data_IF_238107363682
#
_entry.id   IF_238107363682
#
_cell.length_a   1.000
_cell.length_b   1.000
_cell.length_c   1.000
_cell.angle_alpha   90.00
_cell.angle_beta   90.00
_cell.angle_gamma   90.00
#
_symmetry.space_group_name_H-M   'P 1'
#
loop_
_entity.id
_entity.type
_entity.pdbx_description
1 polymer ?
#
# COMPACT_ATOMS: atom_id res chain seq x y z
N UNK A 1 -9.67 -3.92 0.96
CA UNK A 1 -9.43 -3.37 2.24
C UNK A 1 -9.87 -2.70 2.55
N UNK A 2 -10.18 -1.94 1.92
CA UNK A 2 -11.58 -0.55 1.89
C UNK A 2 -12.68 -0.81 1.16
N UNK A 3 -13.53 0.08 1.36
CA UNK A 3 -14.69 0.63 0.69
C UNK A 3 -14.42 1.23 -0.18
N UNK A 4 -15.11 1.13 -1.83
CA UNK A 4 -14.58 2.54 -2.60
C UNK A 4 -16.23 2.47 -2.61
N UNK A 5 -16.38 3.98 -2.70
CA UNK A 5 -17.79 4.63 -3.23
C UNK A 5 -17.48 5.56 -4.17
N UNK A 6 -18.13 5.49 -5.07
CA UNK A 6 -18.27 6.95 -6.32
C UNK A 6 -19.49 7.99 -5.34
N UNK A 7 -18.66 9.08 -5.10
CA UNK A 7 -19.21 10.11 -5.02
C UNK A 7 -19.55 11.17 -5.40
N UNK A 8 -20.84 11.79 -5.33
CA UNK A 8 -21.15 13.12 -6.26
C UNK A 8 -21.05 14.33 -5.31
N UNK A 9 -20.29 14.95 -5.33
CA UNK A 9 -20.09 16.54 -4.99
C UNK A 9 -20.75 18.12 -5.86
N UNK A 10 -21.82 18.40 -5.16
CA UNK A 10 -22.61 19.26 -5.57
C UNK A 10 -22.22 20.85 -5.35
N UNK A 11 -21.66 21.31 -6.86
CA UNK A 11 -20.99 22.58 -6.89
C UNK A 11 -22.38 23.93 -6.70
N UNK A 12 -22.38 25.06 -6.52
CA UNK A 12 -23.00 25.49 -5.90
C UNK A 12 -24.27 25.90 -7.12
N UNK A 13 -23.10 25.79 -8.32
CA UNK A 13 -23.33 26.87 -8.99
C UNK A 13 -22.86 25.94 -10.61
N UNK A 14 -22.73 24.97 -10.60
CA UNK A 14 -22.30 23.91 -11.82
C UNK A 14 -22.76 22.08 -11.88
N UNK A 15 -22.41 21.62 -12.40
CA UNK A 15 -22.66 20.12 -12.69
C UNK A 15 -22.10 19.30 -11.65
N UNK A 16 -23.02 18.34 -10.89
CA UNK A 16 -22.08 17.84 -10.08
C UNK A 16 -20.58 17.02 -10.21
N UNK A 17 -19.44 16.83 -9.35
CA UNK A 17 -18.29 16.06 -9.65
C UNK A 17 -18.19 15.66 -8.89
N UNK A 18 -17.95 13.95 -9.61
CA UNK A 18 -17.51 12.64 -8.93
C UNK A 18 -16.04 12.71 -8.71
N UNK A 19 -16.09 12.12 -7.88
CA UNK A 19 -14.96 11.59 -6.95
C UNK A 19 -15.33 10.50 -6.29
N UNK A 20 -13.52 9.76 -6.23
CA UNK A 20 -13.92 8.24 -5.55
C UNK A 20 -13.54 8.51 -4.08
N UNK A 21 -14.20 7.99 -3.14
CA UNK A 21 -14.43 7.89 -1.57
C UNK A 21 -13.88 6.45 -0.96
N UNK A 22 -12.66 6.54 -0.57
CA UNK A 22 -12.26 5.30 -0.46
C UNK A 22 -11.91 5.42 1.35
N UNK A 23 -12.44 4.23 1.90
CA UNK A 23 -13.05 4.21 3.31
C UNK A 23 -11.76 2.87 3.75
N UNK A 24 -12.01 3.37 4.98
CA UNK A 24 -10.59 2.33 5.86
C UNK A 24 -11.75 1.68 7.10
N UNK A 25 -12.71 0.52 6.36
CA UNK A 25 -13.63 0.21 8.14
C UNK A 25 -13.06 -0.75 7.91
N UNK A 26 -13.13 -1.13 9.59
CA UNK A 26 -13.00 -2.88 9.85
C UNK A 26 -14.57 -3.63 9.27
N UNK A 27 -15.03 -2.87 9.58
CA UNK A 27 -16.11 -3.57 9.90
C UNK A 27 -16.99 -3.82 8.02
N UNK A 28 -16.21 -3.40 7.19
CA UNK A 28 -16.65 -3.38 5.45
C UNK A 28 -15.09 -3.87 4.43
N UNK A 29 -13.89 -4.55 4.88
CA UNK A 29 -13.14 -4.52 4.61
C UNK A 29 -13.16 -6.23 4.25
N UNK A 30 -13.74 -6.49 2.67
CA UNK A 30 -14.37 -7.75 2.45
C UNK A 30 -12.49 -9.05 2.45
N UNK A 31 -11.66 -8.02 1.74
CA UNK A 31 -9.99 -9.05 2.19
C UNK A 31 -9.56 -9.06 3.67
N UNK A 32 -9.82 -8.49 4.56
CA UNK A 32 -9.73 -7.83 5.80
C UNK A 32 -10.42 -9.23 6.44
N UNK A 33 -11.61 -9.82 6.00
CA UNK A 33 -12.61 -10.48 6.63
C UNK A 33 -12.45 -12.28 5.98
N UNK A 34 -12.12 -12.07 4.84
CA UNK A 34 -11.46 -13.28 4.32
C UNK A 34 -10.63 -13.98 5.19
N UNK A 35 -10.86 -15.37 5.54
CA UNK A 35 -10.31 -15.89 6.47
C UNK A 35 -9.55 -17.47 5.29
N UNK A 36 -8.16 -17.74 5.88
CA UNK A 36 -8.13 -19.25 5.14
C UNK A 36 -9.07 -20.18 4.82
N UNK A 37 -9.22 -21.06 4.02
CA UNK A 37 -10.34 -21.80 4.33
C UNK A 37 -11.75 -21.81 3.78
N UNK A 38 -11.92 -20.43 2.80
CA UNK A 38 -13.46 -20.23 2.48
C UNK A 38 -14.20 -19.68 3.50
N UNK A 39 -14.12 -19.82 4.59
CA UNK A 39 -14.13 -19.27 5.67
C UNK A 39 -14.33 -17.67 5.98
N UNK A 40 -15.56 -16.86 5.48
CA UNK A 40 -15.48 -15.65 5.94
C UNK A 40 -16.03 -15.47 7.37
N UNK A 41 -15.00 -14.47 7.63
CA UNK A 41 -15.89 -13.79 9.20
C UNK A 41 -16.54 -12.47 8.92
N UNK A 42 -17.81 -12.85 8.73
CA UNK A 42 -18.25 -10.92 8.77
C UNK A 42 -18.58 -10.76 10.06
N UNK A 43 -18.54 -9.55 9.83
CA UNK A 43 -18.94 -8.42 10.79
C UNK A 43 -20.68 -8.87 11.07
N UNK A 44 -20.18 -8.79 12.46
CA UNK A 44 -21.62 -9.16 13.66
C UNK A 44 -21.85 -7.95 14.81
N UNK A 45 -22.86 -8.09 15.05
CA UNK A 45 -23.26 -7.60 16.12
C UNK A 45 -22.27 -7.81 17.93
N UNK A 46 -22.13 -8.67 18.00
CA UNK A 46 -21.43 -9.59 18.91
C UNK A 46 -19.34 -9.22 19.06
N UNK A 47 -19.36 -9.04 17.32
CA UNK A 47 -17.91 -7.94 17.25
C UNK A 47 -17.62 -6.92 17.61
N UNK A 48 -18.83 -5.94 17.34
CA UNK A 48 -19.32 -4.45 17.50
C UNK A 48 -19.06 -4.25 19.24
N UNK A 49 -19.88 -5.42 20.17
CA UNK A 49 -20.05 -5.36 21.73
C UNK A 49 -18.93 -5.74 22.06
N UNK A 50 -18.28 -6.60 21.81
CA UNK A 50 -16.92 -7.14 21.86
C UNK A 50 -15.87 -6.03 22.07
N UNK A 51 -15.76 -5.30 20.88
CA UNK A 51 -15.03 -4.37 20.75
C UNK A 51 -15.02 -3.17 21.04
N UNK A 52 -15.98 -2.21 20.96
CA UNK A 52 -16.52 -1.46 22.22
C UNK A 52 -16.50 -1.67 23.30
N UNK A 53 -16.75 -2.82 24.41
CA UNK A 53 -16.25 -3.13 25.63
C UNK A 53 -14.66 -3.08 25.85
N UNK A 54 -13.91 -3.44 24.91
CA UNK A 54 -12.76 -3.86 24.87
C UNK A 54 -11.58 -2.52 25.08
N UNK A 55 -12.61 -1.76 23.96
CA UNK A 55 -11.98 0.05 24.33
C UNK A 55 -12.84 0.78 25.24
N UNK A 56 -13.74 0.80 25.71
CA UNK A 56 -14.09 1.22 26.88
C UNK A 56 -13.26 0.53 28.27
N UNK A 57 -12.63 -0.42 28.19
CA UNK A 57 -11.87 -1.39 29.16
C UNK A 57 -10.59 -0.47 29.06
N UNK A 58 -10.04 0.34 28.20
CA UNK A 58 -9.04 0.95 27.32
C UNK A 58 -7.89 -0.47 27.03
N UNK A 59 -8.10 -1.44 26.95
CA UNK A 59 -7.28 -2.25 26.36
C UNK A 59 -6.89 -2.43 25.39
N UNK A 60 -7.10 -1.56 24.16
CA UNK A 60 -6.30 -1.46 22.93
C UNK A 60 -5.01 -1.10 23.09
N UNK A 61 -4.32 0.00 23.39
CA UNK A 61 -2.88 0.14 23.73
C UNK A 61 -2.29 -1.08 23.79
N UNK A 62 -2.41 -1.60 24.93
CA UNK A 62 -1.80 -2.84 25.20
C UNK A 62 -1.94 -4.19 24.46
N UNK A 63 -2.85 -4.04 24.00
CA UNK A 63 -2.75 -5.40 22.80
C UNK A 63 -2.01 -5.49 21.86
N UNK A 64 -2.22 -3.69 21.40
CA UNK A 64 -1.53 -3.84 20.08
C UNK A 64 0.16 -3.12 20.31
N UNK A 65 0.25 -3.08 21.65
CA UNK A 65 1.94 -3.43 21.91
C UNK A 65 2.73 -4.76 21.96
N UNK A 66 1.24 -5.44 22.45
CA UNK A 66 1.84 -6.99 22.67
C UNK A 66 1.73 -7.64 20.93
N UNK A 67 0.83 -7.08 20.20
CA UNK A 67 0.41 -7.73 18.93
C UNK A 67 1.91 -7.38 18.23
N UNK A 68 2.40 -5.55 18.38
CA UNK A 68 3.82 -5.30 17.83
C UNK A 68 5.12 -6.29 18.28
N UNK A 69 4.88 -6.59 19.67
CA UNK A 69 6.44 -7.25 20.03
C UNK A 69 6.34 -8.44 19.56
N UNK A 70 5.23 -9.39 19.35
CA UNK A 70 5.49 -10.54 18.72
C UNK A 70 5.45 -10.35 16.81
N UNK A 71 5.24 -9.32 16.14
CA UNK A 71 5.64 -9.22 15.16
C UNK A 71 6.85 -8.59 14.59
N UNK A 72 7.49 -8.12 15.61
CA UNK A 72 9.02 -7.96 16.05
C UNK A 72 10.18 -9.18 16.23
N UNK A 73 9.09 -10.38 17.11
CA UNK A 73 10.16 -11.51 17.38
C UNK A 73 9.52 -12.66 16.46
N UNK A 74 9.09 -12.86 15.95
CA UNK A 74 8.29 -14.45 15.42
C UNK A 74 8.04 -13.81 13.64
N UNK A 75 9.11 -15.19 13.48
CA UNK A 75 9.25 -15.76 11.51
C UNK A 75 8.06 -14.56 10.60
N UNK A 76 6.53 -15.08 11.10
CA UNK A 76 5.31 -14.45 10.51
C UNK A 76 4.69 -13.28 11.11
N UNK A 77 4.38 -12.62 10.53
CA UNK A 77 3.37 -11.59 11.27
C UNK A 77 2.19 -12.16 11.92
N UNK A 78 1.61 -12.37 12.95
CA UNK A 78 0.42 -11.81 13.59
C UNK A 78 -0.77 -11.90 12.89
N UNK A 79 -1.19 -12.96 12.19
CA UNK A 79 -2.83 -12.16 11.46
C UNK A 79 -3.77 -12.63 12.15
N UNK A 80 -4.80 -11.66 12.39
CA UNK A 80 -6.12 -11.20 12.83
C UNK A 80 -6.99 -12.53 12.76
N UNK A 81 -7.16 -13.10 12.17
CA UNK A 81 -8.03 -14.58 12.04
C UNK A 81 -7.18 -15.68 13.38
N UNK A 82 -5.80 -15.57 13.77
CA UNK A 82 -5.33 -16.15 15.06
C UNK A 82 -5.64 -16.26 16.22
N UNK A 83 -6.62 -14.74 16.37
CA UNK A 83 -7.15 -14.38 18.05
C UNK A 83 -8.59 -15.07 17.89
N UNK A 84 -9.26 -15.65 16.41
CA UNK A 84 -10.94 -16.16 16.80
C UNK A 84 -10.54 -17.56 17.70
N UNK A 85 -9.43 -18.24 17.17
CA UNK A 85 -9.37 -19.24 17.94
C UNK A 85 -8.53 -19.62 19.29
N UNK A 86 -8.85 -18.15 20.25
CA UNK A 86 -8.55 -17.87 21.55
C UNK A 86 -9.77 -18.47 22.51
N UNK A 87 -9.46 -19.40 23.35
CA UNK A 87 -10.46 -20.05 24.58
C UNK A 87 -11.57 -18.93 24.96
N UNK A 88 -11.14 -17.77 25.72
CA UNK A 88 -11.95 -17.13 25.66
C UNK A 88 -12.39 -15.97 24.42
N UNK A 89 -13.86 -16.73 23.48
CA UNK A 89 -14.25 -15.93 22.30
C UNK A 89 -14.44 -14.75 22.32
N UNK A 90 -14.69 -13.96 23.54
CA UNK A 90 -15.31 -12.38 23.96
C UNK A 90 -13.84 -11.65 23.32
N UNK A 91 -13.25 -12.24 23.88
CA UNK A 91 -11.42 -11.55 24.10
C UNK A 91 -10.76 -11.60 22.47
N UNK A 92 -10.92 -12.97 22.38
CA UNK A 92 -11.00 -13.31 21.00
C UNK A 92 -11.32 -12.05 19.81
N UNK A 93 -12.90 -12.05 19.79
CA UNK A 93 -13.68 -11.47 18.59
C UNK A 93 -12.60 -9.75 19.00
N UNK A 94 -12.37 -9.48 20.23
CA UNK A 94 -12.34 -8.37 20.13
C UNK A 94 -10.94 -7.62 19.98
N UNK A 95 -9.87 -8.36 20.15
CA UNK A 95 -8.06 -8.60 19.77
C UNK A 95 -8.25 -8.97 17.72
N UNK A 96 -9.45 -9.69 17.90
CA UNK A 96 -10.01 -9.66 16.03
C UNK A 96 -10.28 -8.51 15.34
N UNK A 97 -10.92 -7.61 15.89
CA UNK A 97 -11.59 -6.40 15.51
C UNK A 97 -10.31 -5.01 15.76
N UNK A 98 -9.84 -5.42 16.96
CA UNK A 98 -8.51 -4.44 16.87
C UNK A 98 -7.69 -4.67 16.04
N UNK A 99 -6.97 -5.79 16.03
CA UNK A 99 -5.93 -6.14 14.16
C UNK A 99 -6.43 -5.35 13.10
N UNK A 100 -8.07 -5.85 12.89
CA UNK A 100 -8.61 -5.42 11.79
C UNK A 100 -8.36 -3.62 11.59
N UNK A 101 -8.56 -3.05 13.00
CA UNK A 101 -8.77 -1.76 13.08
C UNK A 101 -7.24 -1.15 12.78
N UNK A 102 -6.39 -1.71 13.39
CA UNK A 102 -4.65 -1.26 12.99
C UNK A 102 -4.54 -1.51 11.68
N UNK A 103 -4.88 -2.57 10.76
CA UNK A 103 -4.82 -2.78 10.05
C UNK A 103 -5.45 -1.55 8.58
N UNK A 104 -6.87 -1.29 9.09
CA UNK A 104 -7.39 -0.33 8.14
C UNK A 104 -6.49 0.61 8.12
N UNK A 105 -5.90 1.39 9.50
CA UNK A 105 -4.99 2.49 10.17
C UNK A 105 -3.78 2.25 8.99
N UNK A 106 -3.13 1.19 8.91
CA UNK A 106 -1.75 1.08 8.51
C UNK A 106 -1.72 1.42 6.82
N UNK A 107 -2.89 0.62 6.03
CA UNK A 107 -3.34 0.64 5.04
C UNK A 107 -3.83 1.97 4.69
N UNK A 108 -4.52 2.99 5.36
CA UNK A 108 -4.46 4.71 5.03
C UNK A 108 -3.54 5.52 5.21
N UNK A 109 -2.55 5.47 6.14
CA UNK A 109 -1.34 6.11 6.79
C UNK A 109 -0.40 5.75 5.46
N UNK A 110 -0.20 4.47 5.21
CA UNK A 110 -0.07 4.02 3.69
C UNK A 110 0.35 4.57 2.42
N UNK A 111 -1.29 4.49 2.17
CA UNK A 111 -1.70 5.26 0.80
C UNK A 111 -1.86 6.53 1.27
N UNK A 112 -2.09 7.55 2.07
CA UNK A 112 -1.33 9.27 2.26
C UNK A 112 0.31 8.96 2.32
N UNK A 113 0.63 8.22 2.71
CA UNK A 113 2.37 8.29 2.41
C UNK A 113 2.88 8.24 0.98
N UNK A 114 2.23 6.94 0.30
CA UNK A 114 2.29 7.00 -1.35
C UNK A 114 1.80 8.57 -2.00
N UNK A 115 0.60 8.71 -1.95
CA UNK A 115 -0.06 9.84 -2.31
C UNK A 115 1.32 11.11 -2.47
N UNK A 116 1.37 11.30 -1.13
CA UNK A 116 2.68 12.72 -1.21
C UNK A 116 4.00 12.58 -1.42
N UNK A 117 4.26 11.36 -1.74
CA UNK A 117 5.55 11.01 -2.46
C UNK A 117 5.31 11.15 -3.82
N UNK A 118 4.63 10.80 -4.17
CA UNK A 118 3.99 10.90 -5.83
C UNK A 118 3.25 12.18 -6.25
N UNK A 119 3.25 12.95 -5.52
CA UNK A 119 2.77 14.68 -6.09
C UNK A 119 3.15 14.97 -7.07
N UNK A 120 4.51 14.45 -7.89
CA UNK A 120 4.54 15.25 -9.35
C UNK A 120 4.05 13.67 -10.35
N UNK A 121 3.06 12.85 -9.85
CA UNK A 121 2.48 11.37 -10.85
C UNK A 121 1.46 12.00 -10.58
N UNK A 122 0.58 12.49 -9.57
CA UNK A 122 -1.19 12.48 -9.41
C UNK A 122 -1.63 13.42 -10.73
N UNK A 123 -2.96 13.09 -10.95
CA UNK A 123 -3.37 13.25 -12.06
C UNK A 123 -2.89 13.36 -13.70
N UNK A 124 -1.23 12.32 -13.71
CA UNK A 124 -0.49 11.26 -14.77
C UNK A 124 -0.76 10.24 -14.50
N UNK A 125 -0.06 9.39 -13.66
CA UNK A 125 0.26 8.27 -13.75
C UNK A 125 -0.53 7.72 -12.08
N UNK A 126 -1.13 8.65 -11.10
CA UNK A 126 -1.31 7.82 -10.59
C UNK A 126 -2.93 9.12 -10.29
N UNK A 127 -4.00 8.72 -9.63
CA UNK A 127 -5.22 10.07 -9.78
C UNK A 127 -4.32 11.03 -8.64
N UNK A 128 -5.66 11.92 -8.49
CA UNK A 128 -4.97 12.97 -7.29
C UNK A 128 -5.85 12.59 -6.42
N UNK A 129 -4.98 12.83 -5.04
CA UNK A 129 -5.80 13.00 -3.76
C UNK A 129 -6.14 14.79 -3.44
N UNK A 130 -7.60 14.33 -3.57
CA UNK A 130 -8.22 15.29 -2.62
C UNK A 130 -8.34 15.93 -1.29
N UNK A 131 -8.33 14.83 -0.54
CA UNK A 131 -8.57 15.35 0.76
C UNK A 131 -8.34 13.64 1.61
N UNK A 132 -8.27 13.95 3.08
CA UNK A 132 -8.44 12.99 3.89
C UNK A 132 -9.53 13.35 4.44
N UNK A 133 -10.37 12.08 4.69
CA UNK A 133 -11.32 12.36 5.67
C UNK A 133 -11.12 11.44 6.37
N UNK A 134 -12.20 11.83 7.80
CA UNK A 134 -12.69 10.80 8.75
C UNK A 134 -14.02 10.75 9.26
N UNK A 135 -14.61 10.33 9.34
CA UNK A 135 -16.03 10.17 9.89
C UNK A 135 -16.04 9.50 11.14
N UNK A 136 -16.39 10.29 12.16
CA UNK A 136 -17.43 9.83 13.34
C UNK A 136 -18.43 9.39 13.08
N UNK A 137 -18.72 8.28 13.86
CA UNK A 137 -19.68 7.16 13.71
C UNK A 137 -20.35 7.72 14.81
N UNK A 138 -20.12 8.01 15.92
CA UNK A 138 -21.03 8.21 17.49
C UNK A 138 -20.81 9.56 18.40
N UNK A 139 -22.42 9.51 18.75
CA UNK A 139 -22.67 10.45 19.64
C UNK A 139 -21.77 10.38 20.85
N UNK A 140 -20.87 11.13 20.76
CA UNK A 140 -19.09 10.99 21.44
C UNK A 140 -19.70 10.93 23.42
N UNK A 141 -20.99 11.26 23.82
CA UNK A 141 -21.35 11.61 25.11
C UNK A 141 -21.03 10.76 26.18
N UNK A 142 -20.36 9.40 25.92
CA UNK A 142 -19.98 8.25 26.80
C UNK A 142 -18.84 7.74 26.61
N UNK A 143 -17.77 8.00 25.81
CA UNK A 143 -16.61 7.15 24.98
C UNK A 143 -15.57 8.36 25.59
N UNK A 144 -14.88 7.91 26.62
CA UNK A 144 -13.58 8.85 26.71
C UNK A 144 -12.62 9.39 25.72
N UNK A 145 -12.37 10.44 25.59
CA UNK A 145 -12.14 11.16 24.20
C UNK A 145 -10.81 10.40 23.62
N UNK A 146 -9.71 9.79 24.77
CA UNK A 146 -8.73 8.94 24.26
C UNK A 146 -9.14 8.17 23.38
N UNK A 147 -10.06 7.81 23.66
CA UNK A 147 -10.98 6.16 22.78
C UNK A 147 -11.62 6.40 21.17
N UNK A 148 -12.04 7.95 21.28
CA UNK A 148 -13.01 8.41 20.55
C UNK A 148 -12.37 7.74 19.03
N UNK A 149 -10.84 8.02 18.87
CA UNK A 149 -9.98 7.67 17.75
C UNK A 149 -10.26 6.24 17.12
N UNK A 150 -10.85 5.16 18.33
CA UNK A 150 -10.77 4.05 17.63
C UNK A 150 -11.91 3.54 16.71
N UNK A 151 -12.88 4.45 16.76
CA UNK A 151 -14.38 4.68 16.50
C UNK A 151 -14.66 5.96 14.95
N UNK A 152 -13.12 6.00 14.65
CA UNK A 152 -13.22 7.07 13.46
C UNK A 152 -12.98 6.53 12.48
N UNK A 153 -13.55 6.42 11.30
CA UNK A 153 -13.30 5.65 9.76
C UNK A 153 -12.73 6.88 9.11
N UNK A 154 -11.29 6.30 8.97
CA UNK A 154 -10.69 7.17 7.69
C UNK A 154 -10.17 6.99 6.57
N UNK A 155 -10.20 7.88 5.49
CA UNK A 155 -10.41 7.55 3.95
C UNK A 155 -9.91 8.61 3.73
N UNK A 156 -9.93 8.62 1.91
CA UNK A 156 -9.39 9.45 1.31
C UNK A 156 -10.54 10.01 0.25
N UNK A 157 -10.12 11.05 -0.62
CA UNK A 157 -10.87 11.28 -1.51
C UNK A 157 -9.99 11.45 -2.50
N UNK A 158 -10.22 10.80 -3.84
CA UNK A 158 -10.01 10.94 -4.83
C UNK A 158 -10.31 11.35 -6.46
N UNK A 159 -9.48 11.92 -7.54
CA UNK A 159 -9.99 11.55 -8.47
C UNK A 159 -10.30 10.36 -9.04
N UNK A 160 -12.08 10.75 -10.19
CA UNK A 160 -12.79 9.78 -10.51
C UNK A 160 -12.02 9.23 -11.75
N UNK A 161 -10.83 8.28 -12.37
CA UNK A 161 -11.21 8.07 -13.53
C UNK A 161 -12.10 7.78 -14.62
N UNK A 162 -12.28 8.24 -15.24
CA UNK A 162 -13.90 8.12 -16.10
C UNK A 162 -13.19 6.58 -17.24
N UNK A 163 -13.28 5.43 -16.65
CA UNK A 163 -12.23 4.80 -17.61
C UNK A 163 -13.04 3.09 -17.28
N UNK A 164 -11.67 1.81 -17.98
CA UNK A 164 -12.23 0.99 -18.04
C UNK A 164 -10.60 0.04 -17.41
N UNK A 165 -10.81 -1.11 -16.61
CA UNK A 165 -9.65 -2.13 -16.09
C UNK A 165 -8.80 -2.22 -16.99
N UNK A 166 -7.93 -2.39 -17.35
CA UNK A 166 -6.70 -2.56 -18.38
C UNK A 166 -6.48 -3.96 -18.92
N UNK A 167 -7.66 -4.42 -20.01
CA UNK A 167 -8.39 -5.28 -20.71
C UNK A 167 -8.19 -4.96 -22.06
N UNK A 168 -6.91 -5.77 -22.74
CA UNK A 168 -7.01 -6.09 -24.13
C UNK A 168 -6.54 -4.94 -25.42
N UNK A 169 -6.28 -3.96 -24.70
CA UNK A 169 -5.25 -2.74 -25.28
C UNK A 169 -3.63 -3.32 -25.60
N UNK A 170 -2.94 -3.69 -26.45
CA UNK A 170 -1.57 -4.17 -26.24
C UNK A 170 -0.58 -2.37 -26.15
N UNK A 171 -0.97 -1.37 -26.59
CA UNK A 171 0.04 0.12 -26.64
C UNK A 171 -0.46 0.39 -25.01
N UNK A 172 -1.50 -0.23 -24.37
CA UNK A 172 -1.33 0.38 -23.09
C UNK A 172 -0.42 -0.19 -21.97
N UNK A 173 -0.31 -1.75 -22.31
CA UNK A 173 0.19 -2.43 -21.48
C UNK A 173 1.56 -1.80 -21.26
N UNK A 174 2.51 -1.26 -22.47
CA UNK A 174 3.72 -0.98 -22.01
C UNK A 174 4.01 0.56 -21.15
N UNK A 175 2.66 1.39 -21.20
CA UNK A 175 2.54 2.53 -20.78
C UNK A 175 2.01 1.93 -19.12
N UNK A 176 1.14 1.24 -18.83
CA UNK A 176 1.12 0.78 -17.88
C UNK A 176 2.40 0.20 -16.88
N UNK A 177 3.56 -0.48 -17.68
CA UNK A 177 4.74 -0.90 -17.21
C UNK A 177 5.72 0.28 -16.68
N UNK A 178 5.87 1.07 -17.53
CA UNK A 178 6.41 2.25 -17.99
C UNK A 178 6.15 3.09 -16.62
N UNK A 179 4.33 3.21 -16.10
CA UNK A 179 3.95 3.62 -14.88
C UNK A 179 4.52 3.21 -13.65
N UNK A 180 4.24 1.63 -13.39
CA UNK A 180 4.81 0.81 -12.57
C UNK A 180 6.27 1.31 -12.31
N UNK A 181 7.07 1.50 -12.98
CA UNK A 181 8.88 1.32 -13.16
C UNK A 181 9.08 3.29 -12.60
N UNK A 182 8.15 4.08 -12.92
CA UNK A 182 8.23 5.27 -12.46
C UNK A 182 8.20 5.26 -10.80
N UNK A 183 6.81 4.74 -10.29
CA UNK A 183 6.71 4.66 -9.09
C UNK A 183 7.48 4.30 -8.37
N UNK A 184 8.70 3.01 -8.68
CA UNK A 184 9.83 2.37 -8.42
C UNK A 184 10.49 3.38 -8.20
N UNK A 185 11.19 4.22 -9.48
CA UNK A 185 12.08 5.24 -8.79
C UNK A 185 12.21 6.35 -8.20
N UNK A 186 10.96 6.44 -7.65
CA UNK A 186 10.34 7.17 -6.32
C UNK A 186 10.77 6.50 -5.09
N UNK A 187 11.19 5.33 -4.95
CA UNK A 187 11.35 4.83 -3.77
C UNK A 187 10.11 4.02 -3.16
N UNK A 188 9.06 3.71 -3.95
CA UNK A 188 8.17 2.95 -3.36
C UNK A 188 8.23 1.75 -4.44
N UNK A 189 7.64 0.70 -3.69
CA UNK A 189 7.64 -0.82 -4.45
C UNK A 189 6.27 -0.73 -3.52
N UNK A 190 5.39 -1.52 -5.26
CA UNK A 190 3.78 -1.70 -4.87
C UNK A 190 3.98 -3.07 -4.78
N UNK A 191 3.35 -3.53 -3.09
CA UNK A 191 2.69 -4.92 -2.88
C UNK A 191 1.90 -6.01 -3.56
N UNK A 192 1.05 -4.74 -4.33
CA UNK A 192 -0.43 -5.18 -4.58
C UNK A 192 -0.60 -4.52 -5.93
N UNK A 193 0.52 -4.43 -6.55
CA UNK A 193 0.57 -4.42 -7.97
C UNK A 193 0.05 -5.36 -9.06
N UNK A 194 -0.75 -5.29 -9.55
CA UNK A 194 -1.41 -6.10 -10.71
C UNK A 194 -3.07 -5.38 -11.27
N UNK A 195 -3.04 -5.62 -12.77
CA UNK A 195 -3.65 -5.29 -13.93
C UNK A 195 -5.11 -4.66 -13.01
N UNK A 196 -5.60 -5.42 -12.11
CA UNK A 196 -6.97 -5.21 -11.68
C UNK A 196 -6.56 -3.53 -10.64
N UNK A 197 -5.19 -3.29 -10.59
CA UNK A 197 -5.26 -2.06 -9.93
C UNK A 197 -4.24 -0.85 -10.74
N UNK A 198 -5.02 -0.93 -12.41
CA UNK A 198 -4.77 -0.04 -13.64
C UNK A 198 -5.90 0.10 -14.15
N UNK A 199 -6.06 1.19 -13.71
CA UNK A 199 -8.03 2.54 -14.24
C UNK A 199 -7.06 2.86 -16.07
N UNK A 200 -7.31 2.82 -16.65
CA UNK A 200 -7.20 3.41 -18.08
C UNK A 200 -8.51 4.35 -18.47
N UNK A 201 -7.99 5.50 -17.96
CA UNK A 201 -8.69 6.26 -18.49
C UNK A 201 -9.61 6.27 -20.27
N UNK A 202 -10.67 6.60 -19.96
CA UNK A 202 -11.56 6.24 -21.41
C UNK A 202 -11.51 7.07 -22.49
N UNK A 203 -10.98 8.40 -22.31
CA UNK A 203 -10.64 9.44 -23.45
C UNK A 203 -8.90 9.32 -24.04
N UNK A 204 -8.10 9.42 -22.92
CA UNK A 204 -6.93 9.72 -23.19
C UNK A 204 -6.29 8.16 -23.61
N UNK A 205 -6.74 7.24 -23.11
CA UNK A 205 -6.16 5.87 -23.24
C UNK A 205 -4.27 5.54 -22.03
N UNK A 206 -4.79 6.92 -21.31
CA UNK A 206 -3.86 7.15 -20.49
C UNK A 206 -3.69 6.09 -18.90
N UNK A 207 -3.09 5.23 -18.87
CA UNK A 207 -3.46 4.16 -17.62
C UNK A 207 -2.78 4.90 -16.05
N UNK A 208 -3.80 4.71 -15.05
CA UNK A 208 -3.40 5.40 -14.38
C UNK A 208 -3.45 3.91 -12.96
N UNK A 209 -2.58 4.04 -12.43
CA UNK A 209 -2.00 2.58 -10.59
C UNK A 209 -2.83 3.68 -9.87
N UNK A 210 -3.82 2.78 -9.30
CA UNK A 210 -4.75 2.87 -8.09
C UNK A 210 -4.31 1.78 -7.23
N UNK A 211 -5.15 2.35 -6.24
CA UNK A 211 -5.16 1.18 -4.43
C UNK A 211 -3.28 1.29 -4.08
N UNK A 212 -3.05 2.29 -4.05
CA UNK A 212 -1.40 2.22 -2.75
C UNK A 212 -1.57 2.44 -1.75
N UNK A 213 -2.79 1.01 -0.73
CA UNK A 213 -2.19 1.11 0.36
C UNK A 213 -1.70 0.11 0.93
N UNK A 214 -0.91 -0.73 -0.06
CA UNK A 214 0.16 -1.77 0.21
C UNK A 214 1.71 -1.38 -0.50
N UNK A 215 2.32 -0.55 0.26
CA UNK A 215 3.76 -0.36 -0.44
C UNK A 215 4.67 -0.11 0.74
N UNK A 216 6.15 -0.49 0.20
CA UNK A 216 7.26 -0.35 1.14
C UNK A 216 7.93 0.64 0.24
N UNK A 217 8.19 1.72 1.38
CA UNK A 217 8.68 2.96 1.09
C UNK A 217 10.53 2.72 1.25
N UNK A 218 11.27 3.05 0.19
CA UNK A 218 12.91 3.12 0.71
C UNK A 218 13.53 3.39 2.09
N UNK A 219 13.44 4.82 1.90
CA UNK A 219 13.69 5.28 3.41
C UNK A 219 13.59 4.08 4.58
N UNK A 220 12.45 3.95 4.70
CA UNK A 220 11.56 2.96 5.46
C UNK A 220 12.36 1.47 5.84
N UNK A 221 12.54 0.68 4.58
CA UNK A 221 13.37 -0.28 4.07
C UNK A 221 14.76 -0.24 4.60
N UNK A 222 15.61 0.86 3.99
CA UNK A 222 16.82 1.46 4.56
C UNK A 222 17.32 1.79 5.99
N UNK A 223 16.18 1.99 6.73
CA UNK A 223 15.89 2.22 8.15
C UNK A 223 15.88 0.99 8.87
N UNK A 224 15.16 -0.42 8.83
CA UNK A 224 15.07 -1.50 9.28
C UNK A 224 16.19 -2.31 8.76
N UNK A 225 16.79 -2.10 7.77
CA UNK A 225 18.22 -2.30 7.71
C UNK A 225 19.43 -2.24 8.11
N UNK A 226 19.62 -1.18 8.57
CA UNK A 226 20.41 -0.46 9.87
C UNK A 226 20.13 -1.17 10.99
N UNK A 227 18.85 -0.94 11.32
CA UNK A 227 18.25 -1.78 12.86
C UNK A 227 18.85 -3.16 12.44
N UNK A 228 19.01 -3.55 11.21
CA UNK A 228 18.89 -5.50 11.71
C UNK A 228 20.25 -5.47 11.44
N UNK A 229 21.06 -4.70 11.36
CA UNK A 229 22.74 -4.72 11.14
C UNK A 229 23.57 -4.73 9.47
N UNK A 230 22.42 -4.60 8.79
CA UNK A 230 23.05 -4.79 7.48
C UNK A 230 23.86 -4.08 6.89
N UNK A 231 24.36 -3.00 7.29
CA UNK A 231 25.60 -2.34 7.03
C UNK A 231 26.82 -2.89 7.36
N UNK A 232 26.97 -3.60 8.72
CA UNK A 232 28.08 -4.11 8.86
C UNK A 232 28.29 -5.40 7.51
N UNK A 233 27.58 -5.84 6.38
CA UNK A 233 27.92 -6.81 5.69
C UNK A 233 28.98 -6.18 4.31
N UNK A 234 29.81 -6.61 3.94
CA UNK A 234 31.06 -6.09 3.22
C UNK A 234 30.55 -5.92 1.93
N UNK A 235 30.36 -5.04 1.20
CA UNK A 235 30.00 -4.73 0.21
C UNK A 235 28.28 -4.59 -0.33
N UNK A 236 27.88 -4.38 1.28
CA UNK A 236 26.63 -3.60 1.39
C UNK A 236 25.95 -2.63 0.77
N UNK A 237 25.06 -2.23 0.04
CA UNK A 237 24.85 -0.75 0.20
C UNK A 237 23.01 -0.52 -0.30
N UNK A 238 22.84 0.29 0.18
CA UNK A 238 21.30 0.47 0.67
C UNK A 238 20.36 1.15 -0.97
N UNK A 239 20.93 1.41 -1.96
CA UNK A 239 20.34 2.08 -3.05
C UNK A 239 20.39 0.21 -4.11
N UNK A 240 21.52 -0.08 -3.58
CA UNK A 240 21.80 -1.66 -4.46
C UNK A 240 20.79 -2.40 -3.91
N UNK A 241 20.55 -2.88 -2.77
CA UNK A 241 19.32 -3.85 -1.94
C UNK A 241 17.97 -3.68 -2.47
N UNK A 242 17.66 -2.23 -2.56
CA UNK A 242 16.36 -1.15 -2.83
C UNK A 242 16.32 -1.52 -4.34
N UNK A 243 16.69 -1.93 -5.32
CA UNK A 243 16.60 -2.09 -6.54
C UNK A 243 16.84 -3.55 -6.60
N UNK A 244 17.72 -4.06 -6.14
CA UNK A 244 17.25 -6.09 -5.50
C UNK A 244 16.14 -6.19 -5.08
N UNK A 245 15.56 -5.59 -4.32
CA UNK A 245 13.75 -6.05 -3.90
C UNK A 245 12.49 -5.26 -5.00
N UNK A 246 13.05 -4.44 -5.65
CA UNK A 246 12.72 -3.76 -6.68
C UNK A 246 12.66 -4.91 -7.81
N UNK A 247 13.70 -5.68 -8.15
CA UNK A 247 13.40 -6.55 -9.39
C UNK A 247 13.04 -7.66 -8.39
N UNK A 248 12.50 -8.18 -7.08
CA UNK A 248 12.28 -9.24 -6.68
C UNK A 248 10.26 -8.88 -6.80
N UNK A 249 10.12 -7.96 -6.46
CA UNK A 249 8.94 -7.71 -6.60
C UNK A 249 8.10 -7.43 -8.06
N UNK A 250 9.02 -7.05 -8.82
CA UNK A 250 8.81 -6.52 -10.18
C UNK A 250 7.58 -6.53 -10.46
N UNK A 251 7.10 -4.82 -10.22
CA UNK A 251 5.83 -3.99 -10.18
C UNK A 251 5.95 -4.27 -11.40
N UNK A 252 6.46 -3.86 -12.32
CA UNK A 252 6.16 -3.72 -14.13
C UNK A 252 5.85 -5.09 -14.29
N UNK A 253 6.09 -6.07 -14.10
CA UNK A 253 6.40 -8.11 -14.67
C UNK A 253 5.10 -8.68 -14.06
N UNK A 254 4.57 -7.69 -12.99
CA UNK A 254 2.98 -7.89 -12.20
C UNK A 254 1.66 -7.33 -13.29
N UNK A 255 2.39 -6.14 -14.10
CA UNK A 255 1.17 -5.66 -14.89
C UNK A 255 1.07 -6.32 -15.67
N UNK A 256 2.43 -6.18 -16.66
CA UNK A 256 2.69 -6.55 -18.03
C UNK A 256 2.66 -8.06 -18.31
N UNK A 257 3.52 -9.14 -17.72
CA UNK A 257 3.32 -10.32 -18.16
C UNK A 257 2.22 -11.20 -18.25
N UNK A 258 1.43 -10.67 -16.99
CA UNK A 258 -0.08 -11.29 -16.96
C UNK A 258 -0.74 -10.45 -18.28
N UNK A 259 -0.94 -9.53 -18.37
CA UNK A 259 -1.43 -8.92 -19.74
C UNK A 259 -1.10 -9.33 -20.89
N UNK A 260 -0.06 -9.95 -21.53
CA UNK A 260 0.82 -10.63 -22.32
C UNK A 260 -0.02 -11.77 -22.32
N UNK A 261 0.38 -12.72 -20.77
CA UNK A 261 -0.29 -13.89 -21.04
C UNK A 261 -1.35 -14.32 -21.28
N UNK A 262 -2.76 -12.77 -20.54
CA UNK A 262 -4.01 -13.00 -20.85
C UNK A 262 -4.35 -12.75 -22.39
N UNK A 263 -3.86 -11.81 -22.70
CA UNK A 263 -3.93 -11.43 -24.86
C UNK A 263 -3.28 -12.71 -25.37
N UNK A 264 -2.09 -13.32 -25.58
CA UNK A 264 -1.95 -14.35 -25.95
C UNK A 264 -2.92 -15.66 -25.87
N UNK A 265 -3.13 -15.88 -24.54
CA UNK A 265 -4.66 -17.00 -24.15
C UNK A 265 -5.85 -16.60 -25.26
N UNK A 266 -6.39 -15.30 -25.30
CA UNK A 266 -7.57 -14.96 -26.04
C UNK A 266 -7.40 -15.23 -26.80
N UNK A 267 -5.99 -14.66 -27.93
CA UNK A 267 -6.21 -13.98 -29.44
C UNK A 267 -4.92 -14.63 -29.90
N UNK A 268 -4.52 -15.60 -29.34
CA UNK A 268 -3.01 -16.17 -29.88
C UNK A 268 -1.75 -15.11 -30.51
N UNK A 269 -1.88 -13.92 -30.06
CA UNK A 269 -1.20 -13.02 -30.52
C UNK A 269 0.08 -12.63 -29.44
N UNK A 270 0.65 -13.12 -29.71
CA UNK A 270 2.10 -12.45 -28.32
C UNK A 270 2.68 -11.25 -28.91
N UNK A 271 2.27 -10.20 -27.57
CA UNK A 271 2.28 -9.15 -27.56
C UNK A 271 4.11 -9.08 -26.81
N UNK A 272 4.53 -8.00 -27.74
CA UNK A 272 6.08 -7.89 -27.14
C UNK A 272 6.23 -5.99 -26.03
N UNK A 273 6.78 -6.51 -24.95
CA UNK A 273 6.57 -5.61 -23.74
C UNK A 273 8.07 -5.48 -23.29
N UNK A 274 8.79 -4.26 -23.05
CA UNK A 274 9.65 -3.79 -22.53
C UNK A 274 9.95 -3.96 -21.20
N UNK A 275 10.17 -4.03 -20.40
CA UNK A 275 10.63 -4.30 -18.78
C UNK A 275 11.89 -3.73 -18.20
N UNK A 276 11.88 -3.08 -17.75
CA UNK A 276 13.50 -2.76 -16.98
C UNK A 276 13.96 -3.42 -16.51
N UNK A 277 15.50 -3.40 -16.83
CA UNK A 277 16.73 -4.05 -17.25
C UNK A 277 17.12 -4.26 -15.31
N UNK A 278 16.61 -5.18 -14.64
CA UNK A 278 17.32 -4.58 -13.28
C UNK A 278 18.71 -4.71 -12.98
N UNK A 279 19.23 -5.90 -13.66
CA UNK A 279 20.68 -6.19 -13.54
C UNK A 279 21.55 -4.93 -14.00
N UNK A 280 21.27 -4.23 -15.39
CA UNK A 280 22.03 -3.21 -15.32
C UNK A 280 21.57 -1.99 -15.05
N UNK A 281 20.06 -1.25 -14.23
CA UNK A 281 20.56 -0.35 -13.07
C UNK A 281 21.00 -1.21 -11.77
N UNK A 282 21.05 -2.08 -11.37
CA UNK A 282 22.06 -2.65 -10.23
C UNK A 282 23.33 -2.47 -10.37
N UNK A 283 24.10 -2.96 -11.44
CA UNK A 283 25.55 -2.71 -11.77
C UNK A 283 25.92 -1.41 -12.31
N UNK A 284 25.00 -0.57 -12.66
CA UNK A 284 24.91 0.88 -13.13
C UNK A 284 25.37 1.51 -11.49
N UNK A 285 24.22 1.24 -11.15
CA UNK A 285 23.97 2.07 -9.58
C UNK A 285 25.54 1.55 -8.89
N UNK A 286 26.31 0.30 -8.36
CA UNK A 286 27.25 0.07 -8.32
C UNK A 286 28.63 1.01 -8.98
N UNK A 287 28.51 1.11 -9.90
CA UNK A 287 29.73 1.69 -10.32
C UNK A 287 29.56 3.09 -10.14
N UNK A 288 28.33 3.95 -10.47
CA UNK A 288 28.05 4.88 -9.79
C UNK A 288 29.15 5.44 -8.16
N UNK A 289 28.74 4.69 -7.08
CA UNK A 289 29.07 4.38 -5.77
C UNK A 289 29.95 4.07 -5.44
N UNK A 290 30.99 3.02 -6.65
CA UNK A 290 32.26 3.38 -6.89
C UNK A 290 33.03 4.58 -7.38
N UNK A 291 32.39 4.79 -8.37
CA UNK A 291 33.03 6.62 -8.70
C UNK A 291 33.17 7.55 -7.13
N UNK A 292 32.12 7.56 -6.79
CA UNK A 292 31.58 8.45 -5.47
C UNK A 292 32.51 8.06 -4.78
N UNK A 293 33.11 7.07 -4.05
CA UNK A 293 34.01 6.99 -2.99
C UNK A 293 35.35 6.81 -3.45
N UNK A 294 35.92 7.09 -5.01
CA UNK A 294 37.16 7.57 -5.56
C UNK A 294 36.95 8.64 -5.29
N UNK A 295 35.93 9.35 -5.93
CA UNK A 295 35.87 11.04 -5.31
C UNK A 295 36.24 11.57 -4.49
N UNK A 296 35.34 11.11 -3.23
CA UNK A 296 35.94 11.42 -2.03
C UNK A 296 37.36 11.31 -1.06
N UNK A 297 37.66 10.18 -1.77
CA UNK A 297 39.33 10.22 -1.39
C UNK A 297 39.84 10.60 -1.83
N UNK A 298 40.05 11.15 -3.21
CA UNK A 298 40.61 12.50 -3.68
C UNK A 298 40.52 13.86 -3.45
N UNK A 299 39.51 14.12 -2.62
CA UNK A 299 39.08 15.39 -1.63
C UNK A 299 39.54 15.06 -0.56
N UNK A 300 39.65 14.04 0.38
CA UNK A 300 39.75 13.95 1.77
C UNK A 300 41.74 13.87 1.33
N UNK A 301 41.86 13.36 0.54
CA UNK A 301 43.77 13.55 0.73
C UNK A 301 44.20 15.55 0.32
N UNK A 302 43.35 15.97 -0.47
CA UNK A 302 43.53 16.85 -1.32
C UNK A 302 43.54 18.31 0.12
N UNK A 303 42.95 17.73 1.42
CA UNK A 303 42.61 18.72 2.44
C UNK A 303 43.46 18.33 3.81
N UNK A 304 43.92 17.18 3.40
CA UNK A 304 45.37 17.04 4.87
C UNK A 304 46.94 17.17 3.71
N UNK A 305 46.99 18.12 2.63
CA UNK A 305 48.41 18.64 2.26
C UNK A 305 48.17 20.34 2.59
#
# INVERSE_FOLDING_TARGET
MSVVLDVSVQNRHGPPIHHVLKLYDRRFGSCLRDILEDKPAPYTRENEAAFQTFVGRGMIPGSLRHLKQRNDTEQYAVAAWQFLDEPNRTEGLAKYEATLWRDCIKHFECEITAYNRLADLQGKLVPRMFAQISLSSIQLATIPQEAASYFDVKGILLERIDGYCLGDLTQIIQSAVDAAHEINKRGIIMKDCAPRNVVVDGQSNTPGIVDLAQCRFRDELVNRWYKNGWNEDEGWDPDVEYWEQVGTASNPAAIGAVMVMRIQKITGVKVDVRYPDYEAIIAGTRRAKAEEAVAEKKKGAAKSS
#
